data_IF_667168346414
#
_entry.id   IF_667168346414
#
_cell.length_a   1.000
_cell.length_b   1.000
_cell.length_c   1.000
_cell.angle_alpha   90.00
_cell.angle_beta   90.00
_cell.angle_gamma   90.00
#
_symmetry.space_group_name_H-M   'P 1'
#
loop_
_entity.id
_entity.type
_entity.pdbx_description
1 polymer ?
#
# COMPACT_ATOMS: atom_id res chain seq x y z
N UNK A 1 5.86 -12.41 -47.11
CA UNK A 1 4.79 -13.10 -46.67
C UNK A 1 3.74 -13.24 -45.70
N UNK A 2 2.59 -12.80 -45.61
CA UNK A 2 1.99 -12.48 -44.51
C UNK A 2 1.70 -13.80 -43.52
N UNK A 3 1.54 -14.12 -42.20
CA UNK A 3 0.82 -15.13 -42.06
C UNK A 3 0.26 -14.19 -40.85
N UNK A 4 -1.73 -14.51 -40.95
CA UNK A 4 -2.20 -13.30 -40.19
C UNK A 4 -2.84 -13.59 -38.99
N UNK A 5 -2.25 -12.52 -37.72
CA UNK A 5 -2.43 -12.50 -36.63
C UNK A 5 -3.92 -12.45 -36.21
N UNK A 6 -4.78 -13.32 -36.31
CA UNK A 6 -6.30 -13.69 -35.45
C UNK A 6 -5.96 -14.27 -34.61
N UNK A 7 -5.98 -13.86 -32.93
CA UNK A 7 -6.30 -14.28 -31.67
C UNK A 7 -6.85 -12.78 -31.18
N UNK A 8 -8.32 -13.10 -31.68
CA UNK A 8 -8.65 -12.33 -31.37
C UNK A 8 -9.44 -12.67 -30.16
N UNK A 9 -8.67 -12.39 -28.68
CA UNK A 9 -9.05 -12.70 -27.82
C UNK A 9 -10.59 -11.70 -27.27
N UNK A 10 -11.53 -11.83 -27.62
CA UNK A 10 -12.91 -11.90 -27.72
C UNK A 10 -13.16 -10.04 -26.57
N UNK A 11 -13.76 -8.99 -26.58
CA UNK A 11 -13.30 -7.73 -26.29
C UNK A 11 -14.67 -8.28 -25.00
N UNK A 12 -14.87 -7.92 -23.45
CA UNK A 12 -15.45 -7.91 -22.82
C UNK A 12 -16.05 -9.25 -22.19
N UNK A 13 -14.85 -9.78 -21.52
CA UNK A 13 -15.15 -10.63 -20.35
C UNK A 13 -14.96 -9.38 -18.98
N UNK A 14 -15.23 -8.70 -18.57
CA UNK A 14 -15.64 -8.05 -17.20
C UNK A 14 -16.23 -9.30 -16.57
N UNK A 15 -15.71 -9.77 -15.28
CA UNK A 15 -16.10 -10.60 -14.50
C UNK A 15 -17.57 -10.30 -13.96
N UNK A 16 -18.30 -10.56 -14.25
CA UNK A 16 -19.80 -10.09 -13.89
C UNK A 16 -20.37 -11.03 -12.90
N UNK A 17 -19.38 -10.65 -11.61
CA UNK A 17 -19.47 -11.15 -10.60
C UNK A 17 -21.12 -10.67 -9.59
N UNK A 18 -21.60 -11.20 -11.14
CA UNK A 18 -23.38 -10.88 -10.09
C UNK A 18 -23.53 -10.76 -8.73
N UNK A 19 -24.70 -10.10 -8.12
CA UNK A 19 -24.41 -10.13 -6.34
C UNK A 19 -24.20 -11.36 -5.87
N UNK A 20 -22.95 -11.69 -4.90
CA UNK A 20 -23.16 -13.05 -4.82
C UNK A 20 -23.21 -12.82 -3.59
N UNK A 21 -24.74 -13.70 -3.70
CA UNK A 21 -25.84 -14.11 -2.08
C UNK A 21 -24.53 -14.55 -1.69
N UNK A 22 -23.60 -13.91 -0.63
CA UNK A 22 -22.93 -14.58 0.46
C UNK A 22 -23.80 -15.44 1.32
N UNK A 23 -22.98 -16.29 1.68
CA UNK A 23 -23.36 -16.72 3.27
C UNK A 23 -24.40 -15.90 3.72
N UNK A 24 -25.31 -16.41 4.92
CA UNK A 24 -25.49 -15.41 5.85
C UNK A 24 -25.06 -15.89 6.85
N UNK A 25 -23.73 -14.76 6.85
CA UNK A 25 -22.37 -14.89 7.65
C UNK A 25 -23.14 -14.01 9.32
N UNK A 26 -23.15 -14.67 10.49
CA UNK A 26 -23.76 -13.71 11.28
C UNK A 26 -23.11 -12.64 11.54
N UNK A 27 -23.18 -11.90 12.52
CA UNK A 27 -22.94 -10.24 12.98
C UNK A 27 -21.40 -10.51 13.65
N UNK A 28 -21.07 -11.84 14.38
CA UNK A 28 -19.62 -11.77 14.57
C UNK A 28 -18.57 -11.43 13.75
N UNK A 29 -18.67 -11.20 12.45
CA UNK A 29 -17.67 -10.69 11.42
C UNK A 29 -17.24 -9.58 11.54
N UNK A 30 -18.30 -8.37 11.59
CA UNK A 30 -18.13 -7.23 11.95
C UNK A 30 -17.62 -6.76 12.69
N UNK A 31 -17.45 -7.14 14.11
CA UNK A 31 -16.88 -7.09 15.12
C UNK A 31 -15.22 -7.40 15.01
N UNK A 32 -14.83 -8.70 14.08
CA UNK A 32 -13.62 -8.69 13.94
C UNK A 32 -12.56 -7.80 12.72
N UNK A 33 -14.00 -6.97 11.74
CA UNK A 33 -13.03 -6.66 11.23
C UNK A 33 -12.96 -5.02 11.58
N UNK A 34 -13.93 -4.50 12.29
CA UNK A 34 -13.54 -3.31 13.25
C UNK A 34 -12.63 -3.43 14.28
N UNK A 35 -12.48 -4.68 14.83
CA UNK A 35 -10.93 -4.63 16.08
C UNK A 35 -9.80 -4.92 15.04
N UNK A 36 -9.64 -5.19 13.66
CA UNK A 36 -8.44 -5.24 12.78
C UNK A 36 -8.33 -3.71 13.09
N UNK A 37 -9.20 -2.39 12.68
CA UNK A 37 -9.09 -1.08 12.13
C UNK A 37 -8.73 -0.32 13.84
N UNK A 38 -9.39 -0.58 14.89
CA UNK A 38 -8.90 -0.24 16.12
C UNK A 38 -7.51 -0.87 17.02
N UNK A 39 -7.24 -1.55 16.53
CA UNK A 39 -5.67 -2.24 16.82
C UNK A 39 -4.90 -1.65 15.77
N UNK A 40 -4.70 -1.20 14.27
CA UNK A 40 -4.13 -1.02 13.17
C UNK A 40 -3.96 0.44 12.67
N UNK A 41 -5.36 1.16 13.49
CA UNK A 41 -5.23 2.35 12.94
C UNK A 41 -4.37 3.13 13.78
N UNK A 42 -4.03 4.28 13.56
CA UNK A 42 -3.07 4.92 14.04
C UNK A 42 -4.19 5.79 15.49
N UNK A 43 -3.62 6.14 16.65
CA UNK A 43 -4.37 6.53 17.20
C UNK A 43 -4.83 8.07 17.41
N UNK A 44 -5.77 8.39 18.00
CA UNK A 44 -6.65 9.60 17.77
C UNK A 44 -5.89 10.85 17.55
N UNK A 45 -4.60 10.76 18.62
CA UNK A 45 -3.90 12.16 19.17
C UNK A 45 -2.72 12.00 17.67
N UNK A 46 -2.67 11.18 17.25
CA UNK A 46 -1.51 10.63 16.53
C UNK A 46 -1.98 11.18 15.07
N UNK A 47 -3.22 10.91 15.07
CA UNK A 47 -3.98 11.58 13.56
C UNK A 47 -4.06 12.77 13.44
N UNK A 48 -4.44 13.54 14.37
CA UNK A 48 -5.03 14.76 14.60
C UNK A 48 -3.86 16.05 14.50
N UNK A 49 -2.59 14.78 14.89
CA UNK A 49 -1.56 15.74 14.45
C UNK A 49 -1.10 15.49 13.32
N UNK A 50 -0.73 14.59 12.41
CA UNK A 50 -0.86 14.63 10.98
C UNK A 50 -1.77 15.45 10.49
N UNK A 51 -2.97 15.67 10.47
CA UNK A 51 -4.29 16.56 9.73
C UNK A 51 -3.85 18.09 10.25
N UNK A 52 -2.81 18.11 11.86
CA UNK A 52 -2.66 19.86 11.68
C UNK A 52 -1.18 19.82 11.07
N UNK A 53 -0.60 18.95 10.63
CA UNK A 53 0.67 19.29 10.10
C UNK A 53 0.55 19.21 8.26
N UNK A 54 -0.46 18.20 8.23
CA UNK A 54 -1.05 18.32 6.95
C UNK A 54 -1.75 20.06 6.39
N UNK A 55 -2.53 20.64 7.30
CA UNK A 55 -2.60 21.86 7.13
C UNK A 55 -1.79 22.75 7.53
N UNK A 56 -1.00 23.16 8.05
CA UNK A 56 0.38 23.74 8.53
C UNK A 56 1.32 23.89 7.58
N UNK A 57 1.32 23.04 6.82
CA UNK A 57 2.35 23.31 5.37
C UNK A 57 1.86 23.83 4.09
N UNK A 58 0.64 23.50 3.73
CA UNK A 58 0.33 24.75 2.79
C UNK A 58 0.08 26.33 3.42
N UNK A 59 0.07 26.58 4.38
CA UNK A 59 -0.27 27.89 5.31
C UNK A 59 1.30 28.57 5.01
N UNK A 60 2.43 27.45 5.56
CA UNK A 60 3.84 28.30 5.48
C UNK A 60 4.17 28.67 3.95
N UNK A 61 4.07 27.07 2.98
CA UNK A 61 4.51 27.39 1.72
C UNK A 61 3.92 28.59 0.82
N UNK A 62 2.79 28.82 0.84
CA UNK A 62 1.70 29.50 0.23
C UNK A 62 1.42 30.83 0.94
N UNK A 63 2.19 31.38 2.01
CA UNK A 63 1.79 32.48 2.78
C UNK A 63 1.80 33.71 1.84
N UNK A 64 1.00 34.47 1.48
CA UNK A 64 0.47 35.44 0.26
C UNK A 64 1.48 36.25 0.96
N UNK A 65 1.79 36.90 2.29
CA UNK A 65 2.71 38.12 2.65
C UNK A 65 4.10 37.95 2.84
N UNK A 66 4.78 36.94 1.98
CA UNK A 66 6.14 36.75 1.60
C UNK A 66 6.14 36.49 -0.21
N UNK A 67 7.34 36.64 -0.85
CA UNK A 67 7.73 35.80 -1.92
C UNK A 67 7.35 34.30 -1.87
N UNK A 68 6.27 34.02 -2.48
CA UNK A 68 5.46 32.89 -2.85
C UNK A 68 6.44 32.12 -3.70
N UNK A 69 6.57 30.64 -2.74
CA UNK A 69 7.84 29.58 -3.59
C UNK A 69 7.33 28.74 -4.00
N UNK A 70 5.76 28.18 -3.82
CA UNK A 70 5.30 27.54 -4.45
C UNK A 70 4.18 28.20 -5.07
N UNK A 71 3.28 27.20 -6.37
CA UNK A 71 2.26 27.27 -6.90
C UNK A 71 1.06 27.31 -6.43
N UNK A 72 1.72 25.35 -5.77
CA UNK A 72 0.72 25.06 -5.44
C UNK A 72 1.45 23.55 -4.17
N UNK A 73 0.51 23.49 -3.00
CA UNK A 73 1.35 22.70 -2.64
C UNK A 73 -0.28 21.26 -2.22
N UNK A 74 0.02 20.53 -2.73
CA UNK A 74 -1.43 19.15 -2.73
C UNK A 74 -0.60 18.17 -1.72
N UNK A 75 -1.44 17.56 -1.22
CA UNK A 75 -1.29 16.67 -0.15
C UNK A 75 -1.58 15.17 -0.54
N UNK A 76 -0.61 14.05 -0.69
CA UNK A 76 -0.81 13.11 -1.50
C UNK A 76 -0.32 11.66 -0.30
N UNK A 77 -0.48 10.56 -0.88
CA UNK A 77 -0.39 9.34 -0.41
C UNK A 77 -1.73 8.69 0.85
N UNK A 78 -0.94 8.51 1.59
CA UNK A 78 -2.42 7.06 3.06
C UNK A 78 -3.21 8.78 3.73
N UNK A 79 -2.63 9.88 3.80
CA UNK A 79 -3.45 10.78 4.56
C UNK A 79 -4.36 11.38 3.56
N UNK A 80 -3.78 11.35 2.42
CA UNK A 80 -4.44 12.59 1.06
C UNK A 80 -6.09 11.49 1.20
N UNK A 81 -6.12 10.28 0.99
CA UNK A 81 -7.13 9.72 0.68
C UNK A 81 -8.26 9.74 2.24
N UNK A 82 -7.71 9.97 3.35
CA UNK A 82 -8.56 9.97 4.43
C UNK A 82 -9.14 11.46 4.37
N UNK A 83 -8.29 12.47 4.18
CA UNK A 83 -9.27 13.73 4.47
C UNK A 83 -10.14 13.99 3.12
N UNK A 84 -9.81 13.17 2.20
CA UNK A 84 -11.12 13.10 0.44
C UNK A 84 -11.82 12.64 1.00
N UNK A 85 -11.76 11.49 1.87
CA UNK A 85 -12.96 10.99 1.81
C UNK A 85 -14.24 11.45 3.02
N UNK A 86 -13.53 12.58 3.92
CA UNK A 86 -14.61 13.15 4.94
C UNK A 86 -15.82 14.23 4.36
N UNK A 87 -15.09 14.29 3.27
CA UNK A 87 -16.17 15.27 2.18
C UNK A 87 -17.35 14.59 1.69
N UNK A 88 -17.12 13.20 1.21
CA UNK A 88 -18.16 12.57 0.72
C UNK A 88 -19.35 11.64 1.21
N UNK A 89 -19.95 12.06 2.84
CA UNK A 89 -20.70 12.11 3.50
C UNK A 89 -20.74 12.48 5.01
N UNK A 90 -21.82 12.66 5.72
CA UNK A 90 -21.33 12.97 7.16
C UNK A 90 -21.50 11.49 7.88
N UNK A 91 -20.65 10.63 7.67
CA UNK A 91 -20.10 9.27 8.28
C UNK A 91 -19.68 10.02 9.50
N UNK A 92 -19.58 9.47 10.74
CA UNK A 92 -19.10 9.60 12.17
C UNK A 92 -18.29 8.40 11.36
N UNK A 93 -16.62 8.50 10.91
CA UNK A 93 -15.93 7.67 11.48
C UNK A 93 -15.32 7.85 12.66
N UNK A 94 -15.23 6.65 13.29
CA UNK A 94 -14.96 7.33 14.65
C UNK A 94 -13.53 6.92 15.22
N UNK A 95 -12.77 6.44 13.72
CA UNK A 95 -11.44 5.94 13.57
C UNK A 95 -10.47 6.59 12.94
N UNK A 96 -9.30 7.02 12.86
CA UNK A 96 -7.86 7.19 11.33
C UNK A 96 -8.02 6.36 10.89
N UNK A 97 -8.09 6.89 9.63
CA UNK A 97 -7.76 6.08 8.27
C UNK A 97 -6.32 5.53 7.90
N UNK A 98 -5.34 6.62 8.72
CA UNK A 98 -4.12 6.60 8.71
C UNK A 98 -3.01 5.31 9.50
N UNK A 99 -2.07 5.33 9.31
CA UNK A 99 -1.32 4.39 9.78
C UNK A 99 0.32 5.17 9.51
N UNK A 100 1.31 5.30 10.82
CA UNK A 100 2.69 6.06 10.99
C UNK A 100 3.41 4.99 10.50
N UNK A 101 3.93 5.10 8.74
CA UNK A 101 5.41 4.24 8.52
C UNK A 101 5.89 5.05 9.13
N UNK A 102 7.12 3.83 9.59
CA UNK A 102 8.54 4.80 10.62
C UNK A 102 8.88 5.61 10.09
N UNK A 103 8.85 6.23 8.68
CA UNK A 103 9.73 7.40 8.45
C UNK A 103 8.55 7.63 6.88
N UNK A 104 7.20 7.85 6.54
CA UNK A 104 6.69 8.86 6.13
C UNK A 104 5.42 9.65 6.35
N UNK A 105 4.96 10.15 7.31
CA UNK A 105 3.95 10.46 7.88
C UNK A 105 3.00 11.63 7.28
N UNK A 106 3.23 12.27 6.11
CA UNK A 106 2.74 13.60 5.45
C UNK A 106 3.73 13.40 4.17
N UNK A 107 3.19 13.41 3.15
CA UNK A 107 3.73 13.29 1.68
C UNK A 107 2.80 14.85 1.20
N UNK A 108 3.79 15.43 0.24
CA UNK A 108 3.43 17.06 -0.40
C UNK A 108 4.02 17.02 -1.71
N UNK A 109 3.14 16.81 -2.74
CA UNK A 109 4.26 17.38 -3.50
C UNK A 109 3.40 19.12 -4.08
N UNK A 110 4.70 19.73 -4.72
CA UNK A 110 4.98 21.12 -4.57
C UNK A 110 5.15 21.48 -5.87
N UNK A 111 3.71 22.51 -6.54
CA UNK A 111 4.34 22.99 -7.83
C UNK A 111 5.28 24.06 -7.62
N UNK A 112 6.29 24.19 -8.46
CA UNK A 112 7.10 25.33 -8.16
C UNK A 112 6.52 26.43 -8.64
N UNK A 113 6.81 27.72 -8.07
CA UNK A 113 6.68 29.07 -8.78
C UNK A 113 8.04 29.50 -9.90
N UNK A 114 7.51 29.67 -11.01
CA UNK A 114 8.69 29.99 -12.19
C UNK A 114 9.87 30.42 -11.29
N UNK A 115 11.56 30.08 -11.70
CA UNK A 115 12.35 30.59 -11.36
C UNK A 115 12.84 30.69 -9.83
N UNK A 116 11.94 30.01 -8.94
CA UNK A 116 12.55 29.55 -7.72
C UNK A 116 12.99 28.12 -7.61
N UNK A 117 14.12 27.51 -6.92
CA UNK A 117 14.69 26.60 -6.57
C UNK A 117 13.59 25.44 -5.95
N UNK A 118 14.14 24.55 -6.01
CA UNK A 118 13.61 23.16 -4.52
C UNK A 118 14.11 23.84 -3.60
N UNK A 119 15.22 24.21 -3.41
CA UNK A 119 15.92 24.30 -1.89
C UNK A 119 14.83 25.83 -1.03
N UNK A 120 14.54 26.72 -1.58
CA UNK A 120 13.54 27.75 -1.11
C UNK A 120 12.24 27.11 -0.35
N UNK A 121 12.44 26.52 -0.75
CA UNK A 121 10.44 25.24 -0.34
C UNK A 121 10.83 24.54 1.09
N UNK A 122 12.16 24.00 1.25
CA UNK A 122 12.72 23.16 2.21
C UNK A 122 13.48 24.14 3.26
N UNK A 123 13.86 25.48 2.79
CA UNK A 123 14.54 26.36 3.82
C UNK A 123 13.21 27.56 4.64
N UNK A 124 12.17 27.64 3.72
CA UNK A 124 11.08 28.24 4.33
C UNK A 124 10.68 27.47 5.27
N UNK A 125 10.40 26.01 5.20
CA UNK A 125 10.31 24.70 6.08
C UNK A 125 10.54 24.97 7.52
N UNK A 126 12.17 25.01 7.51
CA UNK A 126 13.37 25.22 8.34
C UNK A 126 13.17 25.98 8.99
N UNK A 127 12.60 27.46 8.57
CA UNK A 127 12.68 28.60 8.96
C UNK A 127 11.22 29.16 9.78
N UNK A 128 10.52 28.50 9.50
CA UNK A 128 8.91 28.67 9.77
C UNK A 128 7.87 27.52 10.67
N UNK A 129 8.69 26.34 10.63
CA UNK A 129 8.29 25.45 11.41
C UNK A 129 9.20 24.42 12.25
N UNK A 130 8.53 24.05 12.79
CA UNK A 130 9.51 22.85 13.90
C UNK A 130 10.76 21.93 13.18
N UNK A 131 10.91 22.04 12.04
CA UNK A 131 11.27 20.99 10.92
C UNK A 131 13.18 20.90 11.08
N UNK A 132 13.49 19.50 11.16
CA UNK A 132 14.86 19.29 10.57
C UNK A 132 14.77 18.46 9.41
N UNK A 133 16.13 18.91 8.27
CA UNK A 133 16.19 18.38 7.25
C UNK A 133 16.77 16.92 7.56
N UNK A 134 16.75 15.82 7.25
CA UNK A 134 17.32 13.99 7.42
C UNK A 134 17.34 13.11 6.10
N UNK A 135 16.49 14.07 4.75
CA UNK A 135 17.15 13.43 3.56
C UNK A 135 17.01 14.46 2.84
N UNK A 136 17.52 14.23 1.46
CA UNK A 136 17.13 15.11 0.01
C UNK A 136 17.66 13.85 -1.14
N UNK A 137 16.78 13.34 -1.93
CA UNK A 137 16.86 12.75 -3.33
C UNK A 137 16.30 13.44 -4.58
N UNK A 138 17.36 13.55 -5.73
CA UNK A 138 16.80 14.67 -6.71
C UNK A 138 16.45 12.96 -7.49
N UNK A 139 15.34 13.12 -8.34
CA UNK A 139 14.82 12.41 -9.17
C UNK A 139 15.13 13.09 -10.81
N UNK A 140 15.90 12.97 -10.97
CA UNK A 140 16.01 13.97 -12.79
C UNK A 140 14.84 13.23 -13.86
N UNK A 141 14.76 12.00 -13.91
CA UNK A 141 13.84 11.52 -14.90
C UNK A 141 12.58 12.34 -14.32
N UNK A 142 12.07 13.00 -13.06
CA UNK A 142 10.91 13.65 -13.35
C UNK A 142 10.92 15.19 -13.01
N UNK A 143 12.36 15.57 -13.10
CA UNK A 143 12.56 17.06 -12.50
C UNK A 143 12.07 17.55 -11.54
N UNK A 144 12.49 16.61 -10.60
CA UNK A 144 11.96 16.72 -8.70
C UNK A 144 13.00 16.56 -8.31
N UNK A 145 12.71 17.52 -7.17
CA UNK A 145 13.67 17.03 -5.90
C UNK A 145 12.87 16.63 -4.54
N UNK A 146 13.01 15.61 -4.15
CA UNK A 146 12.37 15.13 -2.55
C UNK A 146 13.17 15.55 -1.44
N UNK A 147 12.74 16.15 -0.34
CA UNK A 147 13.20 16.35 0.92
C UNK A 147 12.30 15.55 1.62
N UNK A 148 13.17 15.17 2.59
CA UNK A 148 12.82 14.30 3.87
C UNK A 148 12.89 15.41 5.24
N UNK A 149 11.94 15.98 5.78
CA UNK A 149 11.91 16.82 6.84
C UNK A 149 11.22 16.10 8.43
N UNK A 150 12.13 15.92 9.28
CA UNK A 150 11.64 15.49 10.60
C UNK A 150 10.96 16.86 11.76
N UNK A 151 9.73 16.52 12.21
CA UNK A 151 9.29 17.46 13.27
C UNK A 151 9.67 16.82 14.52
N UNK A 152 9.56 17.91 15.58
CA UNK A 152 9.50 17.40 17.13
C UNK A 152 8.39 18.18 17.66
N UNK A 153 7.12 17.39 18.06
CA UNK A 153 6.15 18.51 18.67
C UNK A 153 6.08 17.99 20.09
N UNK A 154 6.29 19.20 21.06
CA UNK A 154 5.98 19.02 22.65
C UNK A 154 4.58 18.29 22.89
N UNK A 155 4.60 17.27 23.78
CA UNK A 155 3.58 16.81 23.69
C UNK A 155 2.20 17.34 24.79
N UNK A 156 2.69 18.44 25.28
CA UNK A 156 1.90 18.97 26.84
C UNK A 156 2.03 20.82 26.66
N UNK A 157 2.10 20.96 25.60
CA UNK A 157 2.06 22.55 25.32
C UNK A 157 1.24 22.66 24.51
N UNK A 158 -0.50 22.12 24.10
CA UNK A 158 -1.36 22.50 23.34
C UNK A 158 -2.45 21.08 23.61
N UNK A 159 -2.72 21.19 25.17
CA UNK A 159 -4.22 21.55 25.54
C UNK A 159 -4.77 22.67 25.41
N UNK A 160 -4.63 23.58 24.16
CA UNK A 160 -6.01 24.49 24.07
C UNK A 160 -7.07 24.17 24.72
N UNK A 161 -7.13 25.20 26.11
CA UNK A 161 -8.30 25.10 26.78
C UNK A 161 -10.14 24.81 25.97
N UNK A 162 -10.42 24.02 26.43
CA UNK A 162 -11.83 23.60 26.23
C UNK A 162 -12.32 24.21 27.61
N UNK A 163 -13.06 25.68 27.18
CA UNK A 163 -13.13 26.64 28.14
C UNK A 163 -14.58 26.53 29.17
N UNK A 164 -14.87 24.98 29.03
CA UNK A 164 -16.11 24.61 29.98
C UNK A 164 -15.90 23.04 30.42
N UNK A 165 -14.92 22.80 31.29
CA UNK A 165 -14.11 21.79 32.03
C UNK A 165 -13.75 22.72 32.99
N UNK A 166 -14.17 22.53 34.55
CA UNK A 166 -14.45 22.69 35.96
C UNK A 166 -12.89 22.10 35.62
N UNK A 167 -12.02 22.35 36.74
CA UNK A 167 -10.70 22.08 37.65
C UNK A 167 -10.65 21.04 38.22
N UNK A 168 -9.70 20.10 37.92
CA UNK A 168 -9.19 19.48 38.97
C UNK A 168 -7.74 19.17 38.85
N UNK A 169 -7.10 19.96 40.10
CA UNK A 169 -5.69 19.97 40.27
C UNK A 169 -5.34 19.02 41.13
N UNK A 170 -4.85 17.75 40.45
CA UNK A 170 -4.08 17.25 40.94
C UNK A 170 -2.50 16.52 40.39
N UNK A 171 -1.36 17.72 40.89
CA UNK A 171 0.01 17.71 39.97
C UNK A 171 0.57 16.23 40.67
N UNK A 172 0.26 14.96 40.11
CA UNK A 172 1.29 13.85 39.37
C UNK A 172 2.13 13.77 38.70
N UNK A 173 3.23 13.73 38.79
CA UNK A 173 4.32 14.04 38.21
C UNK A 173 4.57 13.28 36.67
N UNK A 174 4.61 13.82 35.33
CA UNK A 174 4.12 14.28 34.29
C UNK A 174 5.15 13.29 34.06
N UNK A 175 5.23 11.96 33.56
CA UNK A 175 5.92 11.23 33.08
C UNK A 175 6.35 11.72 31.40
N UNK A 176 6.89 12.54 31.65
CA UNK A 176 7.77 13.11 30.05
C UNK A 176 7.88 11.90 29.08
N UNK A 177 6.63 12.46 28.12
CA UNK A 177 6.36 11.23 27.35
C UNK A 177 7.78 12.06 26.05
N UNK A 178 8.10 10.74 25.27
CA UNK A 178 9.05 11.23 24.24
C UNK A 178 8.17 11.93 22.89
N UNK A 179 9.09 13.63 23.18
CA UNK A 179 8.81 14.29 22.27
C UNK A 179 8.06 13.57 20.55
N UNK A 180 7.32 13.68 20.22
CA UNK A 180 6.68 12.57 19.34
C UNK A 180 6.84 13.44 17.99
N UNK A 181 7.80 12.50 17.09
CA UNK A 181 7.67 12.81 16.02
C UNK A 181 7.23 12.45 14.47
N UNK A 182 7.26 13.54 13.48
CA UNK A 182 6.19 13.18 12.14
C UNK A 182 7.79 13.61 10.79
N UNK A 183 7.54 12.68 10.41
CA UNK A 183 8.18 12.78 9.03
C UNK A 183 7.37 13.44 8.11
N UNK A 184 7.69 14.55 7.44
CA UNK A 184 7.27 14.97 6.14
C UNK A 184 8.35 14.66 4.71
N UNK A 185 7.35 14.20 3.89
CA UNK A 185 8.26 14.05 3.02
C UNK A 185 7.42 15.40 1.80
N UNK A 186 8.00 15.96 0.93
CA UNK A 186 8.01 16.81 0.72
C UNK A 186 9.11 17.14 -1.23
N UNK A 187 8.26 16.43 -2.40
CA UNK A 187 8.34 16.37 -3.46
C UNK A 187 8.18 17.55 -4.30
N UNK A 188 9.31 18.70 -4.64
CA UNK A 188 9.26 20.04 -5.35
C UNK A 188 9.47 19.22 -6.99
N UNK A 189 8.38 19.86 -7.68
CA UNK A 189 8.57 19.33 -9.09
C UNK A 189 8.57 20.67 -9.96
N UNK A 190 9.39 20.51 -10.25
CA UNK A 190 9.82 22.32 -11.57
C UNK A 190 9.28 22.32 -12.73
N UNK A 191 8.85 21.06 -13.29
CA UNK A 191 7.90 21.40 -14.97
C UNK A 191 6.41 21.22 -14.45
N UNK A 192 5.64 21.89 -14.96
CA UNK A 192 4.36 22.25 -14.94
C UNK A 192 3.52 20.40 -15.44
N UNK A 193 4.45 20.22 -16.76
CA UNK A 193 3.87 19.09 -17.07
C UNK A 193 4.20 17.54 -16.51
N UNK A 194 5.49 17.70 -15.79
CA UNK A 194 5.18 16.73 -14.75
C UNK A 194 4.59 16.77 -13.75
N UNK A 195 3.65 17.93 -13.20
CA UNK A 195 3.41 18.27 -11.88
C UNK A 195 1.77 17.63 -12.47
N UNK A 196 1.74 17.91 -14.07
CA UNK A 196 -0.06 17.50 -14.39
C UNK A 196 0.24 16.06 -14.68
N UNK A 197 1.25 15.62 -15.04
CA UNK A 197 1.18 13.98 -15.20
C UNK A 197 0.88 13.08 -13.99
N UNK A 198 1.87 13.60 -12.70
CA UNK A 198 1.72 13.30 -11.14
C UNK A 198 0.12 13.58 -10.80
N UNK A 199 -0.10 14.60 -11.12
CA UNK A 199 -1.73 14.54 -10.83
C UNK A 199 -2.77 13.92 -11.32
N UNK A 200 -2.88 13.46 -12.54
CA UNK A 200 -3.46 12.49 -12.94
C UNK A 200 -3.15 10.65 -12.66
N UNK A 201 -2.35 10.59 -11.94
CA UNK A 201 -1.97 9.62 -11.61
C UNK A 201 -2.19 9.05 -10.44
N UNK A 202 -2.34 10.44 -9.64
CA UNK A 202 -3.20 10.45 -8.44
C UNK A 202 -4.59 10.43 -8.52
N UNK A 203 -5.10 10.81 -9.53
CA UNK A 203 -6.78 11.10 -10.02
C UNK A 203 -7.07 9.43 -9.89
N UNK A 204 -6.00 8.57 -11.37
CA UNK A 204 -5.91 7.50 -11.65
C UNK A 204 -6.01 6.31 -10.45
N UNK A 205 -5.15 6.77 -9.51
CA UNK A 205 -5.13 6.10 -8.19
C UNK A 205 -6.24 5.94 -7.37
N UNK A 206 -7.24 7.45 -7.11
CA UNK A 206 -7.75 7.66 -6.82
C UNK A 206 -9.46 6.90 -6.65
N UNK A 207 -9.40 6.79 -7.82
CA UNK A 207 -10.48 6.06 -8.49
C UNK A 207 -10.25 5.06 -8.62
N UNK A 208 -9.66 4.25 -8.89
CA UNK A 208 -9.17 2.81 -8.65
C UNK A 208 -9.87 2.24 -7.54
N UNK A 209 -9.17 3.18 -6.15
CA UNK A 209 -9.31 3.03 -4.86
C UNK A 209 -11.01 2.92 -4.86
N UNK A 210 -11.46 3.87 -5.19
CA UNK A 210 -13.19 4.25 -4.66
C UNK A 210 -13.86 3.45 -5.34
N UNK A 211 -13.70 3.09 -6.93
CA UNK A 211 -14.03 2.33 -7.41
C UNK A 211 -14.27 0.70 -7.13
N UNK A 212 -13.00 -0.05 -6.35
CA UNK A 212 -12.82 -1.19 -5.66
C UNK A 212 -13.11 -1.21 -4.59
N UNK A 213 -13.05 -0.01 -3.34
CA UNK A 213 -14.06 -0.20 -2.33
C UNK A 213 -15.90 -0.22 -2.57
N UNK A 214 -15.93 0.42 -3.77
CA UNK A 214 -17.74 0.45 -3.85
C UNK A 214 -18.17 -0.92 -4.30
N UNK A 215 -17.22 -1.46 -5.10
CA UNK A 215 -17.52 -3.14 -5.43
C UNK A 215 -17.45 -3.91 -4.64
N UNK A 216 -16.39 -3.42 -3.62
CA UNK A 216 -16.61 -4.41 -2.31
C UNK A 216 -18.08 -4.54 -1.65
N UNK A 217 -17.96 -3.20 -1.74
CA UNK A 217 -19.25 -2.65 -0.34
C UNK A 217 -20.36 -3.00 -1.71
N UNK A 218 -20.76 -3.17 -2.54
CA UNK A 218 -21.51 -3.80 -4.05
C UNK A 218 -21.93 -5.24 -3.22
N UNK A 219 -20.83 -5.96 -3.10
CA UNK A 219 -20.71 -7.32 -2.59
C UNK A 219 -21.42 -7.67 -1.38
N UNK A 220 -21.03 -6.87 -0.62
CA UNK A 220 -21.18 -7.48 0.92
C UNK A 220 -21.73 -6.19 1.99
N UNK A 221 -22.41 -5.33 1.00
CA UNK A 221 -22.99 -4.44 1.90
C UNK A 221 -22.17 -3.59 2.31
N UNK A 222 -22.44 -2.29 3.46
CA UNK A 222 -21.46 -1.58 4.24
C UNK A 222 -21.07 -2.12 4.98
N UNK A 223 -21.11 -3.87 5.58
CA UNK A 223 -19.83 -4.66 6.18
C UNK A 223 -19.01 -5.03 5.14
N UNK A 224 -19.38 -4.98 3.54
CA UNK A 224 -17.64 -4.62 2.48
C UNK A 224 -17.08 -3.86 2.61
N UNK A 225 -17.54 -2.59 2.58
CA UNK A 225 -16.96 -1.12 3.01
C UNK A 225 -15.84 -1.23 4.04
N UNK A 226 -16.57 -1.53 5.61
CA UNK A 226 -15.89 -1.79 6.65
C UNK A 226 -14.48 -2.95 6.45
N UNK A 227 -14.52 -4.27 5.92
CA UNK A 227 -13.76 -5.12 5.29
C UNK A 227 -13.08 -4.59 4.33
N UNK A 228 -13.09 -3.91 3.78
CA UNK A 228 -12.37 -3.28 2.78
C UNK A 228 -11.58 -1.99 3.40
N UNK A 229 -11.57 -1.38 4.36
CA UNK A 229 -10.83 -0.31 4.82
C UNK A 229 -9.99 -1.30 5.92
N UNK A 230 -10.22 -2.25 6.69
CA UNK A 230 -9.54 -3.09 7.42
C UNK A 230 -8.55 -3.90 6.52
N UNK A 231 -8.90 -4.39 5.08
CA UNK A 231 -8.04 -5.06 4.51
C UNK A 231 -6.75 -4.25 4.19
N UNK A 232 -7.14 -2.84 3.72
CA UNK A 232 -5.93 -2.06 3.65
C UNK A 232 -5.37 -1.68 4.83
N UNK A 233 -5.53 -1.41 5.89
CA UNK A 233 -5.01 -1.59 6.84
C UNK A 233 -3.98 -2.68 6.71
N UNK A 234 -4.28 -3.90 7.13
CA UNK A 234 -3.36 -4.96 7.16
C UNK A 234 -2.17 -5.20 5.90
N UNK A 235 -2.90 -4.72 4.44
CA UNK A 235 -2.27 -4.13 3.45
C UNK A 235 -0.73 -3.70 3.89
N UNK A 236 -1.00 -2.61 4.52
CA UNK A 236 -0.22 -1.41 5.20
C UNK A 236 0.91 -1.87 6.33
N UNK A 237 0.14 -2.72 6.93
CA UNK A 237 0.74 -3.47 8.51
C UNK A 237 2.05 -4.81 7.48
N UNK A 238 1.61 -5.26 6.80
CA UNK A 238 2.28 -5.66 6.24
C UNK A 238 3.48 -4.97 5.24
N UNK A 239 3.11 -4.46 4.50
CA UNK A 239 4.13 -3.36 3.78
C UNK A 239 5.41 -2.81 4.80
N UNK A 240 4.82 -2.53 5.76
CA UNK A 240 5.77 -1.79 7.03
C UNK A 240 6.48 -3.19 7.89
N UNK A 241 6.55 -4.32 7.32
CA UNK A 241 7.45 -5.31 8.48
C UNK A 241 8.33 -5.67 7.27
N UNK A 242 7.84 -5.35 6.33
CA UNK A 242 8.85 -6.44 4.80
C UNK A 242 9.99 -5.17 5.19
N UNK A 243 11.35 -6.00 5.58
CA UNK A 243 12.28 -4.75 5.93
C UNK A 243 13.13 -4.54 4.91
N UNK A 244 13.68 -3.26 4.37
CA UNK A 244 14.71 -2.68 3.48
C UNK A 244 13.83 -1.97 2.30
N UNK A 245 12.53 -1.65 2.80
CA UNK A 245 11.43 -0.46 1.98
C UNK A 245 11.72 -1.63 0.35
N UNK A 246 11.84 -2.56 0.85
CA UNK A 246 10.88 -3.63 -0.12
C UNK A 246 10.22 -3.82 -1.12
N UNK A 247 8.73 -2.92 -0.01
CA UNK A 247 7.64 -3.10 -0.61
C UNK A 247 7.22 -2.12 0.66
N UNK A 248 6.95 -0.84 -0.51
CA UNK A 248 5.70 0.15 0.26
C UNK A 248 4.50 -0.04 0.47
N UNK A 249 3.85 0.91 1.11
CA UNK A 249 2.43 0.57 1.79
C UNK A 249 1.56 0.77 0.76
N UNK A 250 2.02 1.94 -0.29
CA UNK A 250 1.23 2.71 -1.90
C UNK A 250 1.74 1.20 -2.59
N UNK A 251 2.76 0.76 -2.90
CA UNK A 251 2.93 -0.69 -4.08
C UNK A 251 2.04 -1.80 -2.96
N UNK A 252 2.08 -2.03 -2.12
CA UNK A 252 1.28 -2.96 -1.53
C UNK A 252 -0.53 -2.71 -1.65
N UNK A 253 -0.97 -1.38 -1.44
CA UNK A 253 -2.40 -1.04 -1.96
C UNK A 253 -2.61 -1.21 -3.31
N UNK A 254 -1.70 -0.78 -4.20
CA UNK A 254 -2.16 -0.79 -5.53
C UNK A 254 -2.13 -2.56 -5.58
N UNK A 255 -1.15 -3.52 -5.51
CA UNK A 255 -0.52 -4.78 -5.74
C UNK A 255 -2.67 -5.40 -5.22
N UNK A 256 -2.55 -5.07 -3.82
CA UNK A 256 -4.01 -5.82 -3.07
C UNK A 256 -5.38 -5.18 -3.99
N UNK A 257 -5.22 -4.25 -4.60
CA UNK A 257 -6.50 -3.45 -5.16
C UNK A 257 -6.10 -4.35 -6.26
N UNK A 258 -5.71 -4.60 -6.67
CA UNK A 258 -5.22 -5.83 -8.09
C UNK A 258 -5.98 -7.01 -7.86
N UNK A 259 -5.39 -7.95 -6.91
CA UNK A 259 -5.90 -8.95 -6.31
C UNK A 259 -7.21 -9.27 -5.76
N UNK A 260 -8.18 -7.67 -5.23
CA UNK A 260 -9.01 -7.71 -5.31
C UNK A 260 -10.20 -8.02 -6.51
N UNK A 261 -9.24 -6.76 -7.70
CA UNK A 261 -10.21 -6.57 -8.73
C UNK A 261 -10.15 -7.91 -10.13
N UNK A 262 -8.99 -8.96 -9.41
CA UNK A 262 -9.64 -10.01 -10.17
C UNK A 262 -9.91 -11.21 -9.52
N UNK A 263 -10.28 -10.80 -8.57
CA UNK A 263 -11.09 -11.97 -7.62
C UNK A 263 -10.37 -12.64 -6.43
N UNK A 264 -8.68 -12.56 -6.47
CA UNK A 264 -7.86 -13.93 -5.99
C UNK A 264 -7.88 -13.87 -4.68
N UNK A 265 -8.98 -13.84 -4.12
CA UNK A 265 -9.46 -14.47 -2.55
C UNK A 265 -10.26 -15.42 -2.41
N UNK A 266 -10.47 -15.79 -1.02
CA UNK A 266 -11.61 -17.31 -0.80
C UNK A 266 -12.29 -16.70 0.67
N UNK A 267 -13.07 -17.03 0.89
CA UNK A 267 -13.95 -16.54 2.06
C UNK A 267 -14.11 -17.52 3.05
N UNK A 268 -13.63 -17.18 3.98
CA UNK A 268 -13.65 -18.52 5.05
C UNK A 268 -14.15 -18.26 6.07
N UNK A 269 -15.38 -19.11 6.41
CA UNK A 269 -16.49 -19.06 7.51
C UNK A 269 -15.54 -18.50 9.35
N UNK A 270 -14.42 -19.25 9.78
CA UNK A 270 -13.69 -18.74 10.59
C UNK A 270 -12.80 -17.07 10.64
N UNK A 271 -12.78 -16.86 9.42
CA UNK A 271 -11.99 -15.23 9.42
C UNK A 271 -13.27 -14.31 9.36
N UNK A 272 -12.72 -12.82 9.64
CA UNK A 272 -13.14 -12.27 9.23
C UNK A 272 -13.39 -11.93 7.32
N UNK A 273 -14.22 -10.82 7.14
CA UNK A 273 -13.86 -10.91 5.42
C UNK A 273 -12.77 -9.99 5.47
N UNK A 274 -11.82 -9.16 6.05
CA UNK A 274 -10.48 -8.73 5.43
C UNK A 274 -9.53 -9.46 5.95
N UNK A 275 -9.89 -10.14 7.03
CA UNK A 275 -9.01 -11.44 7.02
C UNK A 275 -8.20 -12.43 5.57
N UNK A 276 -9.71 -12.42 4.91
CA UNK A 276 -10.02 -13.52 3.62
C UNK A 276 -9.51 -12.55 2.03
N UNK A 277 -9.20 -11.43 2.44
CA UNK A 277 -9.03 -10.57 1.05
C UNK A 277 -7.36 -10.66 1.27
N UNK A 278 -7.02 -10.63 3.15
CA UNK A 278 -5.48 -10.24 3.25
C UNK A 278 -4.78 -11.65 2.64
N UNK A 279 -5.41 -12.78 3.71
CA UNK A 279 -4.81 -14.32 2.92
C UNK A 279 -4.91 -14.32 1.33
N UNK A 280 -5.79 -13.71 0.76
CA UNK A 280 -6.29 -13.85 -1.05
C UNK A 280 -4.57 -13.29 -1.17
N UNK A 281 -4.33 -12.06 -0.99
CA UNK A 281 -3.46 -11.08 -1.33
C UNK A 281 -1.98 -11.55 -0.55
N UNK A 282 -2.02 -12.75 -0.12
CA UNK A 282 -0.27 -13.43 0.48
C UNK A 282 -0.29 -14.63 -0.59
N UNK A 283 -1.34 -15.30 -1.09
CA UNK A 283 -1.33 -16.11 -1.48
C UNK A 283 -0.68 -15.39 -3.20
N UNK A 284 -1.50 -14.71 -3.06
CA UNK A 284 -1.61 -13.50 -4.81
C UNK A 284 0.06 -13.17 -4.98
N UNK A 285 0.41 -12.60 -3.95
CA UNK A 285 1.96 -12.65 -3.58
C UNK A 285 2.78 -13.42 -3.65
N UNK A 286 2.91 -14.24 -3.15
CA UNK A 286 3.74 -15.89 -3.35
C UNK A 286 3.66 -16.15 -4.49
N UNK A 287 2.41 -16.35 -5.16
CA UNK A 287 2.44 -17.03 -6.36
C UNK A 287 3.00 -16.11 -7.24
N UNK A 288 3.00 -14.67 -7.50
CA UNK A 288 3.39 -14.05 -8.56
C UNK A 288 4.48 -13.59 -8.10
N UNK A 289 5.08 -13.37 -7.10
CA UNK A 289 6.65 -12.99 -6.93
C UNK A 289 7.31 -14.44 -6.75
N UNK A 290 6.76 -15.38 -6.69
CA UNK A 290 7.66 -16.55 -6.26
C UNK A 290 8.15 -17.40 -7.32
N UNK A 291 9.38 -18.04 -7.42
CA UNK A 291 9.87 -18.95 -8.95
C UNK A 291 9.60 -20.48 -8.54
N UNK A 292 7.98 -20.17 -8.82
CA UNK A 292 7.20 -21.52 -9.15
C UNK A 292 7.09 -21.84 -10.48
N UNK A 293 8.00 -23.06 -11.12
CA UNK A 293 7.90 -23.36 -12.55
C UNK A 293 6.63 -24.04 -12.91
N UNK A 294 5.23 -23.71 -12.38
CA UNK A 294 4.70 -23.97 -12.72
C UNK A 294 3.06 -22.92 -13.01
N UNK A 295 3.48 -21.85 -12.76
CA UNK A 295 3.35 -20.40 -12.78
C UNK A 295 3.78 -19.58 -13.96
N UNK A 296 2.80 -20.04 -15.30
CA UNK A 296 3.12 -18.84 -16.28
C UNK A 296 2.89 -17.61 -16.10
N UNK A 297 2.17 -17.17 -15.15
CA UNK A 297 1.76 -16.06 -15.14
C UNK A 297 2.35 -15.18 -14.01
N UNK A 298 3.62 -15.17 -13.53
CA UNK A 298 4.23 -14.72 -13.13
C UNK A 298 4.53 -12.99 -13.23
N UNK A 299 5.51 -11.92 -12.61
CA UNK A 299 6.43 -11.14 -12.67
C UNK A 299 6.81 -11.13 -13.47
N UNK A 300 7.82 -12.32 -13.79
CA UNK A 300 8.64 -11.83 -15.10
C UNK A 300 8.36 -11.67 -16.18
N UNK A 301 7.19 -12.52 -16.92
CA UNK A 301 6.38 -12.86 -17.66
C UNK A 301 5.00 -11.58 -18.26
N UNK A 302 4.65 -10.97 -16.92
CA UNK A 302 3.61 -10.38 -16.70
C UNK A 302 4.12 -8.95 -15.72
N UNK A 303 3.28 -8.06 -16.73
CA UNK A 303 2.85 -6.77 -16.18
C UNK A 303 1.63 -6.47 -15.62
N UNK A 304 1.54 -5.92 -14.31
CA UNK A 304 0.00 -5.18 -13.75
C UNK A 304 -0.23 -4.40 -14.41
N UNK A 305 -1.27 -4.06 -14.85
CA UNK A 305 -2.34 -2.81 -15.03
C UNK A 305 -3.50 -2.29 -14.35
N UNK A 306 -3.27 -1.84 -13.18
CA UNK A 306 -4.88 -1.58 -12.53
C UNK A 306 -5.96 -0.84 -13.14
N UNK A 307 -5.61 -0.29 -14.35
CA UNK A 307 -6.76 0.45 -15.15
C UNK A 307 -8.29 -0.97 -15.48
N UNK A 308 -9.25 0.13 -15.53
CA UNK A 308 -10.12 -0.51 -16.27
C UNK A 308 -10.41 -1.82 -15.49
N UNK A 309 -10.31 -2.00 -14.15
CA UNK A 309 -11.10 -3.25 -12.92
C UNK A 309 -9.86 -4.27 -12.95
N UNK A 310 -8.65 -4.16 -13.62
CA UNK A 310 -7.30 -5.10 -13.32
C UNK A 310 -6.95 -5.91 -14.69
N UNK A 311 -6.20 -5.59 -14.90
CA UNK A 311 -5.83 -6.48 -16.23
C UNK A 311 -3.96 -7.27 -16.39
N UNK A 312 -3.77 -7.89 -16.75
CA UNK A 312 -2.62 -8.76 -17.29
C UNK A 312 -2.55 -8.14 -18.78
N UNK A 313 -0.51 -7.32 -18.71
CA UNK A 313 -0.17 -6.95 -19.87
C UNK A 313 1.16 -7.92 -20.19
N UNK A 314 1.48 -8.42 -21.65
CA UNK A 314 2.61 -8.14 -21.60
C UNK A 314 3.66 -7.18 -21.00
N UNK A 315 5.02 -7.83 -20.64
CA UNK A 315 6.23 -6.99 -19.86
C UNK A 315 6.40 -6.09 -21.37
N UNK A 316 6.86 -4.56 -20.21
CA UNK A 316 7.31 -3.68 -21.54
C UNK A 316 9.27 -3.75 -21.37
N UNK A 317 9.38 -4.06 -19.98
CA UNK A 317 10.84 -3.99 -19.35
C UNK A 317 11.89 -5.41 -19.77
N UNK A 318 12.72 -5.47 -19.80
CA UNK A 318 13.58 -6.96 -20.24
C UNK A 318 14.17 -6.97 -18.46
N UNK A 319 14.33 -6.08 -17.57
CA UNK A 319 14.62 -5.98 -16.02
C UNK A 319 14.28 -6.89 -15.13
N UNK A 320 14.59 -7.43 -13.96
CA UNK A 320 13.88 -8.20 -12.82
C UNK A 320 13.31 -7.66 -12.77
N UNK A 321 12.94 -6.14 -12.61
CA UNK A 321 11.57 -5.67 -11.48
C UNK A 321 10.38 -5.69 -11.66
N UNK A 322 9.65 -5.75 -10.75
CA UNK A 322 8.26 -6.48 -11.60
C UNK A 322 7.26 -5.05 -11.99
N UNK A 323 6.93 -5.11 -13.27
CA UNK A 323 6.15 -3.86 -13.52
C UNK A 323 4.54 -3.82 -13.22
N UNK A 324 4.17 -2.68 -13.23
CA UNK A 324 2.68 -1.77 -12.46
C UNK A 324 2.38 -0.99 -12.60
N UNK A 325 1.33 -0.29 -13.34
CA UNK A 325 1.04 1.03 -14.16
C UNK A 325 -0.76 1.31 -14.11
N UNK A 326 -0.78 2.17 -14.08
CA UNK A 326 -2.19 3.21 -14.36
C UNK A 326 -2.01 3.36 -15.95
N UNK A 327 -2.08 2.30 -17.00
CA UNK A 327 -1.60 2.84 -17.93
C UNK A 327 -3.27 3.39 -18.81
N UNK A 328 -4.08 3.60 -18.53
CA UNK A 328 -5.15 4.24 -19.18
C UNK A 328 -5.42 5.91 -19.10
N UNK A 329 -4.92 5.70 -17.60
CA UNK A 329 -4.01 7.08 -17.20
C UNK A 329 -2.81 7.90 -18.32
N UNK A 330 -1.82 6.54 -18.51
CA UNK A 330 -0.53 7.27 -19.04
C UNK A 330 -1.01 7.29 -20.69
N UNK A 331 -1.80 6.40 -20.50
CA UNK A 331 -2.37 6.68 -22.58
C UNK A 331 -3.22 8.02 -22.95
N UNK A 332 -4.44 8.18 -21.70
CA UNK A 332 -5.07 9.39 -21.82
C UNK A 332 -3.95 11.34 -21.39
N UNK A 333 -2.98 10.67 -21.05
CA UNK A 333 -1.88 11.55 -21.70
C UNK A 333 -0.56 11.57 -22.38
N UNK A 334 -1.11 11.09 -23.34
CA UNK A 334 0.23 10.92 -24.17
C UNK A 334 1.41 10.23 -23.83
N UNK A 335 1.41 9.75 -22.66
CA UNK A 335 2.82 9.39 -21.82
C UNK A 335 4.02 8.96 -22.44
N UNK A 336 4.81 9.12 -23.13
CA UNK A 336 5.63 7.33 -24.56
C UNK A 336 6.34 6.75 -23.54
N UNK A 337 6.23 5.39 -24.15
CA UNK A 337 6.53 4.01 -23.18
C UNK A 337 7.60 4.26 -22.13
N UNK A 338 8.55 4.89 -22.29
CA UNK A 338 9.87 5.21 -21.98
C UNK A 338 9.59 6.15 -20.07
N UNK A 339 8.39 6.75 -20.20
CA UNK A 339 8.67 8.05 -19.54
C UNK A 339 7.37 7.28 -18.52
N UNK A 340 6.91 6.10 -18.88
CA UNK A 340 5.45 5.70 -18.05
C UNK A 340 6.22 5.44 -16.80
N UNK A 341 5.24 5.87 -15.66
CA UNK A 341 5.88 5.38 -14.42
C UNK A 341 5.59 4.29 -13.89
N UNK A 342 6.78 3.23 -13.45
CA UNK A 342 6.26 1.70 -13.00
C UNK A 342 6.23 2.05 -11.42
N UNK A 343 5.10 1.77 -10.77
CA UNK A 343 4.37 1.81 -9.69
C UNK A 343 5.70 0.85 -8.83
N UNK A 344 6.09 -0.21 -9.35
CA UNK A 344 6.61 -1.40 -8.66
C UNK A 344 8.23 -1.27 -8.94
N UNK A 345 8.51 0.26 -9.10
CA UNK A 345 9.73 0.35 -9.72
C UNK A 345 10.88 -0.07 -8.53
N UNK A 346 10.77 0.30 -7.41
CA UNK A 346 11.41 -0.25 -6.35
C UNK A 346 11.07 -1.63 -5.54
N UNK A 347 10.06 -2.27 -5.89
CA UNK A 347 9.60 -3.53 -5.24
C UNK A 347 10.75 -4.60 -5.44
N UNK A 348 11.56 -5.49 -3.94
CA UNK A 348 11.76 -6.44 -4.38
C UNK A 348 11.15 -7.74 -4.19
N UNK A 349 11.30 -8.41 -5.90
CA UNK A 349 10.07 -9.65 -5.52
C UNK A 349 10.81 -10.99 -4.50
N UNK A 350 11.15 -10.65 -4.51
CA UNK A 350 12.38 -12.21 -3.69
C UNK A 350 11.58 -12.06 -2.34
N UNK A 351 12.32 -10.56 -1.95
CA UNK A 351 12.30 -10.53 -0.53
C UNK A 351 10.36 -10.08 -0.06
N UNK A 352 9.46 -10.10 -1.15
CA UNK A 352 8.13 -9.57 -0.39
C UNK A 352 7.65 -11.01 -0.70
N UNK A 353 8.02 -12.08 -1.72
CA UNK A 353 7.65 -13.51 -1.57
C UNK A 353 8.13 -14.17 0.07
N UNK A 354 9.54 -13.89 -0.31
CA UNK A 354 10.20 -14.74 1.14
C UNK A 354 8.90 -14.34 2.77
N UNK A 355 8.56 -12.93 2.41
CA UNK A 355 7.73 -12.10 3.86
C UNK A 355 6.34 -12.91 3.62
N UNK A 356 5.93 -12.89 2.75
CA UNK A 356 4.46 -13.93 2.98
C UNK A 356 4.67 -14.84 3.08
N UNK A 357 5.79 -16.05 2.30
CA UNK A 357 5.56 -16.95 3.02
C UNK A 357 5.72 -17.38 4.44
N UNK A 358 6.34 -16.61 4.86
CA UNK A 358 6.40 -16.66 6.46
C UNK A 358 5.61 -16.28 7.07
N UNK A 359 4.35 -15.22 6.65
CA UNK A 359 3.42 -14.57 7.57
C UNK A 359 2.17 -15.97 6.88
N UNK A 360 1.94 -16.43 5.94
CA UNK A 360 1.28 -17.39 5.82
C UNK A 360 1.67 -18.30 6.38
N UNK A 361 2.70 -19.51 6.74
CA UNK A 361 2.80 -20.19 7.29
C UNK A 361 2.82 -19.81 8.62
N UNK A 362 2.90 -18.78 9.34
CA UNK A 362 2.85 -18.20 10.55
C UNK A 362 1.55 -18.39 11.01
N UNK A 363 0.48 -17.36 10.16
CA UNK A 363 -0.81 -17.17 10.40
C UNK A 363 -2.12 -17.89 9.76
N UNK A 364 -1.60 -18.28 9.02
CA UNK A 364 -2.75 -19.27 8.15
C UNK A 364 -2.71 -20.65 7.85
N UNK A 365 -1.83 -21.70 8.66
CA UNK A 365 -1.37 -22.80 8.26
C UNK A 365 -1.48 -23.70 9.30
N UNK A 366 -2.18 -23.33 10.26
CA UNK A 366 -2.86 -23.90 11.64
C UNK A 366 -4.20 -24.53 11.35
N UNK A 367 -5.28 -24.15 10.24
CA UNK A 367 -6.50 -24.20 9.87
C UNK A 367 -6.22 -25.85 8.82
N UNK A 368 -5.54 -26.60 8.69
CA UNK A 368 -5.38 -27.71 7.77
C UNK A 368 -5.13 -29.16 8.53
N UNK A 369 -6.03 -30.02 8.93
CA UNK A 369 -5.95 -31.54 9.02
C UNK A 369 -5.46 -31.87 7.87
N UNK A 370 -4.56 -32.57 7.56
CA UNK A 370 -4.47 -33.02 6.18
C UNK A 370 -4.20 -32.28 5.29
N UNK A 371 -2.70 -31.99 4.58
CA UNK A 371 -2.39 -31.98 2.96
C UNK A 371 -1.27 -32.87 3.04
N UNK A 372 -1.64 -34.41 3.21
CA UNK A 372 -0.19 -35.09 2.86
C UNK A 372 -0.33 -34.81 1.27
N UNK A 373 1.32 -34.29 1.36
CA UNK A 373 2.06 -33.82 0.22
C UNK A 373 2.02 -35.57 -0.24
N UNK A 374 1.37 -36.27 -1.20
CA UNK A 374 1.87 -37.22 -2.11
C UNK A 374 3.08 -36.91 -2.38
N UNK A 375 4.08 -38.00 -1.78
CA UNK A 375 5.80 -37.82 -2.25
C UNK A 375 5.41 -39.10 -3.34
N UNK A 376 5.92 -38.37 -4.32
CA UNK A 376 6.03 -39.74 -5.43
C UNK A 376 7.59 -40.00 -4.97
N UNK A 377 7.55 -41.43 -5.41
CA UNK A 377 8.37 -42.49 -4.58
C UNK A 377 9.44 -42.57 -5.03
N UNK A 378 10.04 -42.24 -3.38
CA UNK A 378 11.56 -42.86 -4.14
C UNK A 378 12.14 -43.83 -2.69
N UNK A 379 12.03 -45.17 -2.89
CA UNK A 379 12.29 -46.04 -1.68
C UNK A 379 13.57 -46.10 -1.53
N UNK A 380 13.46 -45.76 -0.40
CA UNK A 380 15.26 -45.47 0.24
C UNK A 380 15.12 -46.20 1.59
N UNK A 381 14.16 -47.30 1.92
CA UNK A 381 14.05 -47.67 3.39
C UNK A 381 15.58 -48.80 3.34
N UNK A 382 16.32 -48.49 4.24
CA UNK A 382 17.44 -49.45 4.74
C UNK A 382 16.59 -50.39 5.87
N UNK A 383 16.46 -51.37 5.31
CA UNK A 383 16.44 -52.63 6.32
C UNK A 383 17.42 -53.12 6.48
N UNK A 384 18.22 -53.33 7.21
CA UNK A 384 19.23 -54.29 7.76
C UNK A 384 19.26 -55.84 7.73
N UNK A 385 20.05 -56.13 7.05
CA UNK A 385 20.51 -57.57 6.79
C UNK A 385 21.47 -58.43 7.45
N UNK A 386 21.25 -59.85 8.22
CA UNK A 386 22.52 -59.96 8.95
C UNK A 386 23.65 -60.53 8.20
N UNK A 387 24.57 -60.72 8.32
CA UNK A 387 26.02 -61.39 7.97
C UNK A 387 25.49 -62.77 7.87
N UNK A 388 25.87 -63.27 6.62
CA UNK A 388 26.19 -64.80 6.39
C UNK A 388 26.94 -65.40 5.50
N UNK A 389 28.48 -65.67 5.92
CA UNK A 389 29.25 -66.42 5.26
C UNK A 389 29.44 -66.73 3.62
N UNK A 390 30.74 -66.07 3.45
CA UNK A 390 31.51 -66.92 1.94
C UNK A 390 31.87 -68.00 2.38
N UNK A 391 32.16 -68.98 1.49
CA UNK A 391 32.61 -70.78 1.50
C UNK A 391 33.66 -69.92 0.18
N UNK A 392 34.59 -71.15 0.55
CA UNK A 392 35.76 -70.86 -0.62
C UNK A 392 35.36 -71.30 -2.24
N UNK A 393 36.06 -71.18 -3.26
CA UNK A 393 35.99 -71.81 -4.66
C UNK A 393 37.28 -72.98 -4.49
N UNK A 394 36.66 -74.06 -5.33
CA UNK A 394 37.58 -74.97 -5.73
C UNK A 394 36.37 -75.14 -7.15
N UNK A 395 36.94 -75.63 -8.71
CA UNK A 395 38.30 -75.98 -9.20
C UNK A 395 38.52 -75.20 -10.17
#
# INVERSE_FOLDING_TARGET
GGVPWNARAAPGQGFNVGPMQGPSMMMSNSFSDRRIIEVLAAPEKTHRRLVRTAKRVPEILLDAGEHCVAASAELYGSLALDIDLQHLAPWKQDWASYYVNGRSDVDFVVDMQPRNKPAAVAERLLKKGPWKMVGQVQVHKFASTQFTLLGHFDEDSEEEADPASPEKKDAEASKKCAPAEVYLDITCIESPVHFKRFKRRQEAFRQVFSETRKTVEGWFGAQGALAFDAYIHLLKAFAAKVLGNALTGFQATCIGLFALQIGHFKLKPTHSIALSFFEGFLRFCMAFYGDHANWNYNFRHLAIDLSCGGRWLPRFSTSWRSELYFMAAEECMGTRPDERVNVAHSLDPARVCLETMQLLNRAFNGDHPGLQFGGIGGAGGATAVPAAAAAPPTQ
#
